data_IF_005213309203
#
_entry.id   IF_005213309203
#
_cell.length_a   1.000
_cell.length_b   1.000
_cell.length_c   1.000
_cell.angle_alpha   90.00
_cell.angle_beta   90.00
_cell.angle_gamma   90.00
#
_symmetry.space_group_name_H-M   'P 1'
#
loop_
_entity.id
_entity.type
_entity.pdbx_description
1 polymer ?
#
# COMPACT_ATOMS: atom_id res chain seq x y z
N UNK A 1 -8.53 -25.64 -3.98
CA UNK A 1 -7.82 -24.45 -4.70
C UNK A 1 -6.75 -24.82 -3.45
N UNK A 2 -6.80 -24.93 -2.03
CA UNK A 2 -5.61 -24.75 -1.30
C UNK A 2 -4.89 -26.48 -1.59
N UNK A 3 -4.97 -27.77 -1.66
CA UNK A 3 -4.55 -28.74 -2.47
C UNK A 3 -3.57 -28.57 -3.42
N UNK A 4 -4.35 -28.08 -4.56
CA UNK A 4 -3.58 -27.58 -6.21
C UNK A 4 -2.60 -26.73 -5.49
N UNK A 5 -2.79 -25.93 -4.76
CA UNK A 5 -1.33 -25.13 -4.32
C UNK A 5 0.03 -25.73 -3.72
N UNK A 6 -0.41 -26.41 -2.99
CA UNK A 6 0.13 -27.52 -2.48
C UNK A 6 0.60 -28.27 -3.21
N UNK A 7 0.14 -28.71 -3.91
CA UNK A 7 0.59 -29.85 -5.26
C UNK A 7 1.57 -29.54 -6.17
N UNK A 8 1.33 -28.74 -6.79
CA UNK A 8 1.95 -27.89 -7.40
C UNK A 8 3.40 -28.35 -7.77
N UNK A 9 3.78 -28.83 -8.03
CA UNK A 9 5.38 -29.35 -9.45
C UNK A 9 5.98 -27.75 -9.76
N UNK A 10 6.62 -26.96 -9.15
CA UNK A 10 6.99 -25.74 -9.64
C UNK A 10 8.63 -25.88 -10.15
N UNK A 11 9.57 -27.39 -10.27
CA UNK A 11 10.71 -27.07 -10.68
C UNK A 11 10.73 -26.88 -12.02
N UNK A 12 9.94 -27.03 -13.18
CA UNK A 12 10.30 -26.68 -14.01
C UNK A 12 9.84 -25.07 -14.60
N UNK A 13 9.38 -24.34 -13.47
CA UNK A 13 9.56 -22.81 -13.80
C UNK A 13 10.68 -22.24 -14.00
N UNK A 14 10.67 -21.24 -14.40
CA UNK A 14 11.69 -19.92 -14.30
C UNK A 14 11.72 -19.17 -12.75
N UNK A 15 12.60 -18.88 -11.86
CA UNK A 15 12.68 -18.59 -10.53
C UNK A 15 11.61 -17.22 -10.16
N UNK A 16 11.51 -16.65 -10.98
CA UNK A 16 10.55 -15.19 -11.38
C UNK A 16 9.00 -15.35 -11.30
N UNK A 17 8.68 -16.80 -11.95
CA UNK A 17 7.57 -17.36 -12.07
C UNK A 17 7.33 -18.49 -10.53
N UNK A 18 8.26 -18.68 -10.01
CA UNK A 18 8.33 -19.21 -8.44
C UNK A 18 7.58 -18.73 -7.66
N UNK A 19 8.70 -17.59 -7.86
CA UNK A 19 8.22 -16.28 -6.50
C UNK A 19 7.13 -15.71 -7.18
N UNK A 20 6.35 -14.97 -8.28
CA UNK A 20 4.87 -14.89 -8.07
C UNK A 20 3.96 -16.01 -7.91
N UNK A 21 4.32 -17.20 -8.16
CA UNK A 21 3.46 -18.23 -7.31
C UNK A 21 3.44 -18.14 -6.05
N UNK A 22 4.36 -17.94 -5.37
CA UNK A 22 4.09 -17.79 -3.69
C UNK A 22 3.48 -16.40 -3.53
N UNK A 23 3.67 -15.49 -4.72
CA UNK A 23 3.18 -14.43 -3.68
C UNK A 23 1.30 -14.14 -4.01
N UNK A 24 1.36 -15.58 -5.06
CA UNK A 24 -0.09 -14.81 -5.21
C UNK A 24 -0.99 -16.16 -4.69
N UNK A 25 -0.24 -17.03 -4.03
CA UNK A 25 -0.45 -17.89 -3.08
C UNK A 25 -0.69 -17.34 -1.28
N UNK A 26 0.54 -16.39 -1.17
CA UNK A 26 0.00 -16.04 -0.06
C UNK A 26 -0.95 -14.94 0.31
N UNK A 27 -1.13 -14.51 -0.99
CA UNK A 27 -2.27 -13.45 -1.62
C UNK A 27 -3.77 -13.79 -0.82
N UNK A 28 -4.24 -15.24 -1.92
CA UNK A 28 -4.81 -16.29 -1.75
C UNK A 28 -5.16 -16.69 -0.29
N UNK A 29 -4.32 -17.14 0.93
CA UNK A 29 -4.64 -17.03 1.88
C UNK A 29 -4.85 -16.05 3.14
N UNK A 30 -4.51 -14.86 2.55
CA UNK A 30 -4.95 -13.70 3.30
C UNK A 30 -6.08 -13.44 3.19
N UNK A 31 -7.02 -14.12 2.22
CA UNK A 31 -8.70 -13.58 2.25
C UNK A 31 -9.16 -14.49 3.25
N UNK A 32 -8.40 -15.71 3.63
CA UNK A 32 -8.64 -16.80 4.61
C UNK A 32 -8.15 -16.55 6.72
N UNK A 33 -7.54 -15.44 6.36
CA UNK A 33 -7.12 -15.57 7.69
C UNK A 33 -5.83 -16.34 7.93
N UNK A 34 -4.96 -17.18 7.27
CA UNK A 34 -4.70 -18.46 7.62
C UNK A 34 -2.81 -17.66 7.42
N UNK A 35 -2.40 -17.52 8.67
CA UNK A 35 -1.54 -16.38 8.90
C UNK A 35 -0.48 -17.29 8.37
N UNK A 36 -0.19 -19.23 9.14
CA UNK A 36 0.58 -19.42 9.21
C UNK A 36 0.90 -20.12 7.29
N UNK A 37 0.11 -19.87 6.71
CA UNK A 37 0.62 -20.52 5.08
C UNK A 37 0.87 -19.08 4.08
N UNK A 38 0.03 -17.96 4.80
CA UNK A 38 0.99 -16.42 4.32
C UNK A 38 2.14 -16.78 4.69
N UNK A 39 2.78 -16.78 5.68
CA UNK A 39 4.13 -16.75 6.47
C UNK A 39 4.87 -17.91 5.07
N UNK A 40 4.38 -18.83 5.35
CA UNK A 40 5.33 -20.13 4.38
C UNK A 40 5.32 -19.78 3.49
N UNK A 41 4.28 -18.98 2.40
CA UNK A 41 4.56 -18.27 1.29
C UNK A 41 5.51 -17.22 1.04
N UNK A 42 5.25 -16.17 1.49
CA UNK A 42 6.20 -14.92 2.12
C UNK A 42 7.54 -15.47 1.95
N UNK A 43 7.82 -16.01 2.92
CA UNK A 43 9.05 -16.97 3.29
C UNK A 43 9.90 -17.70 1.98
N UNK A 44 8.90 -18.62 1.51
CA UNK A 44 9.45 -19.07 0.68
C UNK A 44 9.91 -18.28 -1.14
N UNK A 45 8.89 -17.17 -0.86
CA UNK A 45 9.10 -15.97 -2.42
C UNK A 45 10.55 -15.20 -1.69
N UNK A 46 10.60 -14.66 -0.44
CA UNK A 46 11.92 -13.72 0.11
C UNK A 46 12.95 -14.81 -0.30
N UNK A 47 13.25 -16.46 0.14
CA UNK A 47 14.22 -16.97 -0.10
C UNK A 47 14.74 -16.91 -1.69
N UNK A 48 13.69 -17.73 -2.86
CA UNK A 48 13.47 -17.64 -4.11
C UNK A 48 14.46 -15.96 -4.79
N UNK A 49 14.27 -15.02 -3.89
CA UNK A 49 14.68 -13.57 -4.13
C UNK A 49 15.64 -13.40 -3.87
N UNK A 50 16.48 -14.26 -3.23
CA UNK A 50 17.88 -14.04 -2.61
C UNK A 50 18.04 -12.83 -1.75
N UNK A 51 16.72 -12.26 -0.96
CA UNK A 51 16.63 -11.26 -0.51
C UNK A 51 16.15 -11.54 1.16
N UNK A 52 16.87 -10.54 1.77
CA UNK A 52 16.50 -9.95 3.30
C UNK A 52 15.98 -9.14 3.41
N UNK A 53 14.71 -8.80 4.16
CA UNK A 53 14.05 -7.48 4.66
C UNK A 53 14.35 -7.97 6.35
N UNK A 54 14.88 -6.46 6.68
CA UNK A 54 14.91 -6.40 8.61
C UNK A 54 14.83 -5.19 8.63
N UNK A 55 13.79 -4.80 9.21
CA UNK A 55 13.19 -3.82 10.39
C UNK A 55 14.63 -3.04 11.00
N UNK A 56 15.17 -1.59 10.26
CA UNK A 56 16.27 -1.37 11.61
C UNK A 56 16.25 0.40 12.06
N UNK A 57 16.58 0.42 13.04
CA UNK A 57 16.71 1.74 13.23
C UNK A 57 17.76 2.85 13.17
N UNK A 58 17.68 3.66 12.32
CA UNK A 58 18.50 5.26 12.05
C UNK A 58 18.29 6.46 12.56
N UNK A 59 18.86 7.30 12.86
CA UNK A 59 18.94 8.37 13.59
C UNK A 59 18.59 9.47 12.43
N UNK A 60 17.50 10.25 12.59
CA UNK A 60 16.97 10.86 11.55
C UNK A 60 15.74 11.82 12.23
N UNK A 61 15.42 12.91 11.60
CA UNK A 61 14.21 13.67 11.94
C UNK A 61 12.89 14.31 11.13
N UNK A 62 12.03 13.66 12.01
CA UNK A 62 10.59 14.07 11.22
C UNK A 62 9.55 15.34 10.99
N UNK A 63 10.24 16.39 11.81
CA UNK A 63 10.03 17.49 11.70
C UNK A 63 11.06 18.49 11.40
N UNK A 64 10.54 19.85 10.97
CA UNK A 64 11.80 20.75 10.51
C UNK A 64 12.42 21.29 11.79
N UNK A 65 11.90 21.62 12.97
CA UNK A 65 12.02 21.78 13.96
C UNK A 65 12.57 21.21 15.09
N UNK A 66 12.70 20.28 14.92
CA UNK A 66 13.75 19.01 15.58
C UNK A 66 15.20 19.11 15.56
N UNK A 67 15.66 19.13 17.03
CA UNK A 67 17.11 19.90 16.86
C UNK A 67 18.12 18.79 16.97
N UNK A 68 17.17 17.53 18.01
CA UNK A 68 18.22 16.32 18.18
C UNK A 68 17.17 15.36 17.18
N UNK A 69 18.58 14.63 16.23
CA UNK A 69 18.49 13.44 15.73
C UNK A 69 17.80 12.22 16.90
N UNK A 70 16.70 11.89 16.32
CA UNK A 70 16.05 10.58 17.21
C UNK A 70 16.03 9.06 16.05
N UNK A 71 15.90 7.49 16.86
CA UNK A 71 15.88 6.76 16.30
C UNK A 71 14.26 6.64 15.68
N UNK A 72 14.62 6.44 13.78
CA UNK A 72 13.41 6.23 13.08
C UNK A 72 13.35 4.60 12.82
N UNK A 73 12.34 4.17 12.66
CA UNK A 73 12.32 2.87 11.90
C UNK A 73 12.74 2.87 10.53
N UNK A 74 13.37 1.90 9.69
CA UNK A 74 13.62 1.49 8.13
C UNK A 74 14.13 0.62 7.72
N UNK A 75 13.84 0.04 6.34
CA UNK A 75 13.97 -1.40 6.09
C UNK A 75 15.94 -1.32 5.56
N UNK A 76 16.61 -2.75 6.40
CA UNK A 76 17.24 -2.89 5.62
C UNK A 76 17.45 -3.94 4.34
N UNK A 77 17.07 -3.39 3.39
CA UNK A 77 17.08 -4.45 2.43
C UNK A 77 18.57 -5.23 1.65
N UNK A 78 18.72 -5.91 1.99
CA UNK A 78 19.93 -6.69 1.59
C UNK A 78 19.72 -7.70 0.14
N UNK A 79 20.07 -7.80 -0.59
CA UNK A 79 20.10 -8.61 -2.20
C UNK A 79 21.38 -8.84 -2.29
N UNK A 80 21.39 -10.46 -2.64
CA UNK A 80 22.68 -11.46 -2.95
C UNK A 80 23.27 -11.38 -4.41
N UNK A 81 21.83 -11.37 -5.12
CA UNK A 81 22.47 -11.22 -6.59
C UNK A 81 21.68 -9.53 -7.38
N UNK A 82 22.85 -9.00 -8.24
CA UNK A 82 22.05 -7.75 -8.53
C UNK A 82 21.37 -8.39 -9.84
N UNK A 83 20.24 -8.07 -10.22
CA UNK A 83 19.58 -8.39 -11.38
C UNK A 83 19.86 -7.29 -12.44
N UNK A 84 19.95 -7.73 -13.81
CA UNK A 84 19.70 -6.76 -14.98
C UNK A 84 18.64 -6.22 -15.02
N UNK A 85 18.51 -5.01 -14.52
CA UNK A 85 17.55 -3.91 -14.49
C UNK A 85 16.96 -3.96 -16.18
N UNK A 86 15.93 -4.18 -16.82
CA UNK A 86 15.85 -4.12 -18.13
C UNK A 86 15.45 -2.80 -18.08
N UNK A 87 15.51 -1.49 -18.83
CA UNK A 87 15.08 -0.19 -18.82
C UNK A 87 13.68 -0.30 -19.31
N UNK A 88 13.11 -1.53 -19.81
CA UNK A 88 11.81 -1.47 -20.50
C UNK A 88 10.68 -1.70 -19.25
N UNK A 89 10.92 -1.66 -17.98
CA UNK A 89 10.25 -1.88 -16.85
C UNK A 89 9.80 -0.61 -16.59
N UNK A 90 9.93 0.69 -16.74
CA UNK A 90 9.61 1.87 -16.61
C UNK A 90 8.28 1.86 -17.27
N UNK A 91 7.05 2.15 -16.48
CA UNK A 91 6.40 2.76 -17.09
C UNK A 91 5.94 4.08 -16.47
N UNK A 92 5.42 4.52 -17.87
CA UNK A 92 5.17 6.09 -17.82
C UNK A 92 4.22 6.38 -17.76
N UNK A 93 2.81 5.73 -17.00
CA UNK A 93 1.92 5.85 -16.34
C UNK A 93 1.54 5.81 -14.90
N UNK A 94 2.36 5.37 -14.63
CA UNK A 94 2.78 5.40 -12.72
C UNK A 94 2.00 6.54 -12.13
N UNK A 95 0.69 5.93 -10.58
CA UNK A 95 0.35 7.09 -10.26
C UNK A 95 1.04 7.67 -9.49
N UNK A 96 0.68 9.38 -9.61
CA UNK A 96 1.45 10.28 -8.77
C UNK A 96 1.77 10.13 -7.10
N UNK A 97 2.80 9.92 -6.70
CA UNK A 97 3.14 10.33 -5.03
C UNK A 97 2.92 11.97 -4.80
N UNK A 98 1.93 12.02 -4.13
CA UNK A 98 2.02 13.42 -3.83
C UNK A 98 2.77 13.57 -2.41
N UNK A 99 3.37 14.50 -2.56
CA UNK A 99 4.38 15.32 -1.28
C UNK A 99 3.23 15.75 0.05
N UNK A 100 4.11 15.75 1.24
CA UNK A 100 3.48 15.89 2.37
C UNK A 100 3.08 17.78 2.53
N UNK A 101 2.50 18.35 2.50
CA UNK A 101 2.63 19.98 2.53
C UNK A 101 1.97 20.36 3.90
N UNK A 102 2.83 20.32 5.28
CA UNK A 102 3.24 20.37 6.38
C UNK A 102 3.87 21.54 6.86
N UNK A 103 3.68 22.67 7.66
CA UNK A 103 4.57 23.54 8.57
C UNK A 103 5.33 23.13 9.55
N UNK A 104 5.30 21.87 9.78
CA UNK A 104 5.91 21.38 11.03
C UNK A 104 7.01 20.04 10.50
N UNK A 105 5.77 19.03 10.03
CA UNK A 105 6.32 17.85 9.71
C UNK A 105 6.80 17.68 8.25
N UNK A 106 8.19 16.99 8.11
CA UNK A 106 9.00 16.71 7.21
C UNK A 106 8.26 15.34 5.93
N UNK A 107 8.15 15.90 4.72
CA UNK A 107 7.61 14.74 3.66
C UNK A 107 8.33 13.22 3.80
N UNK A 108 9.10 13.53 3.90
CA UNK A 108 10.47 12.13 3.89
C UNK A 108 10.80 12.54 5.06
N UNK A 109 11.18 11.45 6.48
CA UNK A 109 12.17 11.18 7.34
C UNK A 109 13.51 11.94 6.77
N UNK A 110 14.13 12.71 7.22
CA UNK A 110 15.73 12.97 7.18
C UNK A 110 16.75 12.08 8.00
N UNK A 111 17.40 11.09 7.80
CA UNK A 111 18.19 10.35 8.33
C UNK A 111 19.80 11.62 8.22
N UNK A 112 19.96 11.22 9.29
CA UNK A 112 21.84 11.53 9.66
C UNK A 112 22.43 10.80 8.46
N UNK A 113 22.57 9.14 8.58
CA UNK A 113 23.22 8.85 7.47
C UNK A 113 22.15 8.07 6.33
N UNK A 114 22.21 8.41 5.24
CA UNK A 114 21.19 8.04 3.87
C UNK A 114 21.01 6.19 4.50
N UNK A 115 19.71 5.74 4.07
CA UNK A 115 19.62 4.48 4.07
C UNK A 115 20.25 4.19 2.49
N UNK A 116 20.85 2.94 2.17
CA UNK A 116 21.06 2.85 1.21
C UNK A 116 19.86 2.20 -0.08
N UNK A 117 20.03 2.90 -1.12
CA UNK A 117 19.10 3.23 -2.23
C UNK A 117 19.45 2.26 -2.98
N UNK A 118 18.66 1.01 -2.62
CA UNK A 118 19.01 -0.37 -4.23
C UNK A 118 17.43 -0.25 -4.86
N UNK A 119 17.86 -0.42 -6.63
CA UNK A 119 17.13 -0.61 -7.20
C UNK A 119 16.71 -2.20 -7.61
N UNK A 120 15.74 -2.39 -6.98
CA UNK A 120 14.50 -3.47 -6.87
C UNK A 120 13.99 -3.43 -8.15
N UNK A 121 14.10 -4.92 -8.67
CA UNK A 121 12.86 -5.57 -9.66
C UNK A 121 11.46 -5.32 -9.28
N UNK A 122 10.61 -5.08 -10.30
CA UNK A 122 9.49 -5.71 -9.85
C UNK A 122 9.03 -6.63 -8.95
N UNK A 123 9.18 -7.83 -9.04
CA UNK A 123 9.45 -9.57 -8.86
C UNK A 123 9.69 -8.75 -6.80
N UNK A 124 10.50 -8.45 -6.81
CA UNK A 124 11.40 -7.97 -5.39
C UNK A 124 10.90 -7.58 -4.63
N UNK A 125 10.22 -5.97 -5.67
CA UNK A 125 9.59 -4.75 -4.47
C UNK A 125 7.52 -5.80 -4.10
N UNK A 126 7.54 -6.48 -5.30
CA UNK A 126 6.04 -7.22 -4.93
C UNK A 126 6.59 -8.32 -3.24
N UNK A 127 7.20 -8.80 -3.25
CA UNK A 127 7.84 -9.42 -1.64
C UNK A 127 7.86 -8.69 -0.53
N UNK A 128 8.54 -7.62 -0.88
CA UNK A 128 8.12 -6.57 0.04
C UNK A 128 7.03 -6.06 0.71
N UNK A 129 6.01 -5.59 -0.49
CA UNK A 129 4.76 -5.49 -0.34
C UNK A 129 3.74 -6.80 0.48
N UNK A 130 4.19 -7.85 0.45
CA UNK A 130 3.64 -9.33 0.65
C UNK A 130 3.78 -9.32 1.85
N UNK A 131 5.76 -8.69 2.47
CA UNK A 131 6.05 -8.75 4.13
C UNK A 131 5.28 -8.31 4.36
N UNK A 132 4.95 -6.04 3.84
CA UNK A 132 4.19 -5.60 4.29
C UNK A 132 2.59 -5.92 4.78
N UNK A 133 1.71 -7.34 3.67
CA UNK A 133 0.70 -7.45 4.24
C UNK A 133 1.10 -9.02 5.14
N UNK A 134 1.72 -9.53 5.67
CA UNK A 134 1.81 -10.30 6.28
C UNK A 134 1.70 -9.53 8.06
N UNK A 135 3.05 -8.89 8.02
CA UNK A 135 3.08 -8.07 9.48
C UNK A 135 1.59 -7.62 9.68
N UNK A 136 0.96 -6.29 8.75
CA UNK A 136 -0.87 -6.08 9.03
C UNK A 136 -1.43 -6.85 9.45
N UNK A 137 -1.51 -8.38 8.75
CA UNK A 137 -2.83 -9.06 9.03
C UNK A 137 -2.27 -9.89 10.50
N UNK A 138 -0.85 -9.83 10.49
CA UNK A 138 -0.05 -10.64 11.95
C UNK A 138 -0.73 -10.03 12.99
N UNK A 139 -0.22 -8.83 13.10
CA UNK A 139 -0.50 -8.03 14.81
C UNK A 139 -1.49 -7.11 15.10
N UNK A 140 -2.13 -6.65 15.89
CA UNK A 140 -3.31 -6.29 16.13
C UNK A 140 -3.08 -4.72 15.50
N UNK A 141 -4.15 -4.36 15.23
CA UNK A 141 -4.05 -2.48 14.95
C UNK A 141 -3.87 -1.57 15.98
N UNK A 142 -3.03 -0.84 16.14
CA UNK A 142 -2.50 -0.16 16.82
C UNK A 142 -1.30 1.25 16.60
N UNK A 143 -1.45 1.93 17.03
CA UNK A 143 -0.48 3.30 16.23
C UNK A 143 1.16 2.61 15.77
N UNK A 144 1.75 1.71 17.03
CA UNK A 144 2.67 1.19 16.79
C UNK A 144 3.16 0.56 15.36
N UNK A 145 1.92 -0.57 15.01
CA UNK A 145 1.64 -0.60 14.12
C UNK A 145 1.76 -0.33 12.79
N UNK A 146 1.13 0.80 12.45
CA UNK A 146 1.32 1.81 11.59
C UNK A 146 2.46 2.79 11.45
N UNK A 147 3.38 2.44 12.34
CA UNK A 147 5.07 3.11 12.43
C UNK A 147 5.98 2.33 11.93
N UNK A 148 5.74 0.84 12.32
CA UNK A 148 6.32 -0.13 11.33
C UNK A 148 5.67 -0.35 9.91
N UNK A 149 4.77 -0.19 9.57
CA UNK A 149 4.15 -0.56 8.19
C UNK A 149 5.04 0.20 7.64
N UNK A 150 5.00 1.42 7.90
CA UNK A 150 5.08 2.88 6.87
C UNK A 150 6.38 2.84 6.09
N UNK A 151 7.64 1.90 6.95
CA UNK A 151 8.95 1.59 6.25
C UNK A 151 8.84 0.85 5.23
N UNK A 152 8.04 -0.43 5.05
CA UNK A 152 8.16 -1.15 3.70
C UNK A 152 6.72 -0.61 2.60
N UNK A 153 6.37 0.28 2.87
CA UNK A 153 5.42 1.04 2.29
C UNK A 153 6.56 2.29 1.28
N UNK A 154 7.42 3.15 2.37
CA UNK A 154 8.52 4.07 1.70
C UNK A 154 9.39 3.62 0.56
N UNK A 155 9.40 2.11 1.19
CA UNK A 155 10.61 0.92 0.39
C UNK A 155 10.25 1.03 -1.60
N UNK A 156 9.00 0.80 -1.38
CA UNK A 156 8.01 0.13 -2.42
C UNK A 156 7.81 1.72 -3.40
N UNK A 157 7.29 2.48 -2.52
CA UNK A 157 7.55 3.71 -3.21
C UNK A 157 8.28 4.32 -3.52
N UNK A 158 9.54 4.51 -3.01
CA UNK A 158 11.31 5.00 -3.68
C UNK A 158 11.67 4.45 -4.63
N UNK A 159 11.14 3.07 -4.66
CA UNK A 159 11.77 2.53 -5.72
C UNK A 159 11.19 3.23 -7.54
N UNK A 160 12.01 3.08 -8.23
CA UNK A 160 12.51 3.91 -9.36
C UNK A 160 11.46 2.34 -10.33
N UNK A 161 11.95 0.94 -10.39
CA UNK A 161 11.14 0.25 -11.13
C UNK A 161 9.84 -0.65 -10.31
N UNK A 162 8.89 -0.19 -10.19
CA UNK A 162 7.59 -0.15 -9.58
C UNK A 162 6.67 -0.16 -11.09
N UNK A 163 6.06 -1.50 -10.39
CA UNK A 163 4.55 -1.53 -11.75
C UNK A 163 3.36 -0.87 -11.19
N UNK A 164 2.43 -0.60 -12.18
CA UNK A 164 1.13 0.29 -11.58
C UNK A 164 0.19 -0.19 -10.71
N UNK A 165 0.46 -1.42 -10.49
CA UNK A 165 -0.60 -2.51 -9.40
C UNK A 165 0.34 -2.74 -8.08
N UNK A 166 1.44 -2.62 -8.05
CA UNK A 166 2.64 -2.28 -6.52
C UNK A 166 2.28 -0.73 -6.37
N UNK A 167 2.41 0.25 -7.08
CA UNK A 167 2.02 1.83 -6.79
C UNK A 167 1.31 2.22 -6.30
N UNK A 168 -0.22 2.13 -6.61
CA UNK A 168 -1.49 2.15 -6.75
C UNK A 168 -1.65 1.46 -4.88
N UNK A 169 -1.24 0.16 -4.68
CA UNK A 169 -1.77 -0.62 -3.64
C UNK A 169 -0.50 -0.16 -2.26
N UNK A 170 0.40 0.62 -2.27
CA UNK A 170 1.15 1.03 -1.90
C UNK A 170 0.74 2.76 -1.00
N UNK A 171 -0.13 3.39 -2.33
CA UNK A 171 -0.16 4.70 -1.92
C UNK A 171 -1.65 4.55 -1.34
N UNK A 172 -2.29 3.56 -1.41
CA UNK A 172 -3.36 3.16 -1.05
C UNK A 172 -3.64 2.73 0.32
N UNK A 173 -2.64 2.31 0.79
CA UNK A 173 -2.02 1.50 2.10
C UNK A 173 -1.63 2.76 3.20
N UNK A 174 -0.66 3.47 2.41
CA UNK A 174 -0.41 4.68 2.60
C UNK A 174 -1.32 5.92 3.46
N UNK A 175 -1.98 5.92 2.40
CA UNK A 175 -3.39 7.05 2.28
C UNK A 175 -4.41 6.41 3.81
N UNK A 176 -4.46 4.55 3.75
CA UNK A 176 -5.13 4.45 5.36
C UNK A 176 -4.18 4.06 6.53
N UNK A 177 -3.22 4.55 6.15
CA UNK A 177 -2.52 4.27 7.93
C UNK A 177 -2.73 6.22 8.30
N UNK A 178 -2.58 6.89 6.98
CA UNK A 178 -2.52 8.08 7.38
C UNK A 178 -4.24 9.01 7.61
N UNK A 179 -5.00 8.42 7.23
CA UNK A 179 -6.21 9.26 7.41
C UNK A 179 -6.86 9.60 8.58
N UNK A 180 -6.06 8.82 9.66
CA UNK A 180 -6.76 9.51 11.05
C UNK A 180 -5.51 9.77 11.92
N UNK A 181 -4.60 10.42 10.95
CA UNK A 181 -3.63 12.24 11.42
C UNK A 181 -4.02 12.88 10.73
N UNK A 182 -4.00 13.77 11.83
CA UNK A 182 -4.57 15.68 11.43
C UNK A 182 -3.76 16.11 10.45
N UNK A 183 -2.20 15.85 10.70
CA UNK A 183 -1.22 16.43 9.18
C UNK A 183 -1.39 16.15 8.12
N UNK A 184 -1.91 14.80 8.16
CA UNK A 184 -1.43 14.08 6.40
C UNK A 184 -2.76 13.62 5.92
N UNK A 185 -4.04 13.94 6.73
CA UNK A 185 -5.48 13.68 6.31
C UNK A 185 -5.46 14.37 4.79
N UNK A 186 -4.88 15.57 4.60
CA UNK A 186 -5.32 16.33 3.86
C UNK A 186 -4.46 16.02 2.17
N UNK A 187 -3.23 15.53 3.06
CA UNK A 187 -2.02 14.50 1.30
C UNK A 187 -3.27 13.23 1.12
N UNK A 188 -3.58 12.27 2.76
CA UNK A 188 -4.56 11.28 2.19
C UNK A 188 -5.83 11.23 1.28
N UNK A 189 -6.41 13.01 1.39
CA UNK A 189 -7.43 12.62 0.99
C UNK A 189 -7.23 13.53 -0.64
N UNK A 190 -6.00 13.91 -0.92
CA UNK A 190 -5.59 14.41 -2.49
C UNK A 190 -5.05 13.45 -2.76
N UNK A 191 -4.51 12.42 -2.91
CA UNK A 191 -3.97 11.14 -2.94
C UNK A 191 -4.96 10.09 -3.06
N UNK A 192 -6.28 9.72 -2.29
CA UNK A 192 -7.06 8.86 -2.94
C UNK A 192 -7.79 9.25 -3.96
N UNK A 193 -7.96 10.47 -4.33
CA UNK A 193 -8.87 11.10 -5.32
C UNK A 193 -8.41 11.33 -6.74
N UNK A 194 -6.77 11.46 -6.58
CA UNK A 194 -5.99 11.28 -7.56
C UNK A 194 -5.81 9.79 -7.95
N UNK A 195 -5.92 8.66 -6.87
CA UNK A 195 -6.04 7.50 -7.55
C UNK A 195 -7.46 7.08 -8.23
N UNK A 196 -8.80 7.61 -7.85
CA UNK A 196 -10.04 7.08 -8.50
C UNK A 196 -9.94 7.94 -9.43
N UNK A 197 -9.34 9.21 -9.69
CA UNK A 197 -9.58 9.91 -11.31
C UNK A 197 -8.53 9.37 -11.96
N UNK A 198 -7.71 8.78 -11.11
CA UNK A 198 -6.67 7.35 -12.72
C UNK A 198 -7.15 6.39 -13.02
N UNK A 199 -7.86 5.69 -12.21
CA UNK A 199 -8.79 4.43 -12.95
C UNK A 199 -10.06 5.33 -13.49
N UNK A 200 -10.69 5.98 -13.67
CA UNK A 200 -11.36 6.42 -14.20
C UNK A 200 -11.22 6.83 -15.77
N UNK A 201 -10.17 7.53 -15.73
CA UNK A 201 -9.62 8.57 -16.98
C UNK A 201 -8.40 7.70 -17.85
N UNK A 202 -7.92 6.36 -17.48
CA UNK A 202 -7.06 6.49 -18.07
C UNK A 202 -7.13 4.73 -18.94
N UNK A 203 -6.71 4.95 -20.25
CA UNK A 203 -6.86 3.75 -21.14
C UNK A 203 -6.01 2.11 -20.37
N UNK A 204 -7.29 1.15 -20.23
CA UNK A 204 -6.44 0.23 -19.86
C UNK A 204 -5.33 -0.20 -20.62
N UNK A 205 -3.96 -0.43 -20.05
CA UNK A 205 -2.79 -1.25 -20.55
C UNK A 205 -2.65 -2.73 -19.72
N UNK A 206 -2.23 -3.23 -20.77
CA UNK A 206 -1.46 -4.69 -19.77
C UNK A 206 -0.58 -4.52 -19.34
N UNK A 207 0.48 -3.75 -19.32
CA UNK A 207 1.34 -3.72 -18.15
C UNK A 207 0.47 -3.24 -16.22
N UNK A 208 -0.55 -2.57 -16.26
CA UNK A 208 -1.17 -2.37 -15.42
C UNK A 208 -1.58 -4.00 -14.47
N UNK A 209 -1.71 -5.12 -15.35
CA UNK A 209 -2.19 -6.02 -15.12
C UNK A 209 -1.36 -7.40 -14.38
N UNK A 210 -0.09 -6.45 -14.84
CA UNK A 210 0.78 -7.50 -13.95
C UNK A 210 1.20 -7.44 -12.36
N UNK A 211 1.34 -8.57 -11.56
CA UNK A 211 1.29 -8.82 -10.37
C UNK A 211 0.16 -8.26 -9.83
N UNK A 212 -0.74 -8.25 -10.90
CA UNK A 212 -2.42 -8.17 -10.35
C UNK A 212 -3.02 -9.09 -9.28
N UNK A 213 -2.82 -10.50 -9.21
CA UNK A 213 -3.22 -11.37 -8.86
C UNK A 213 -2.45 -11.65 -7.16
N UNK A 214 -1.20 -11.03 -7.32
CA UNK A 214 0.04 -11.02 -5.93
C UNK A 214 -0.17 -9.63 -5.20
N UNK A 215 -0.84 -8.79 -6.13
CA UNK A 215 -1.14 -7.16 -5.58
C UNK A 215 -2.40 -7.33 -4.60
N UNK A 216 -3.31 -7.61 -5.16
CA UNK A 216 -5.30 -7.91 -5.57
C UNK A 216 -5.30 -6.36 -5.33
N UNK A 217 -5.48 -5.88 -6.07
CA UNK A 217 -5.78 -4.27 -5.76
C UNK A 217 -7.28 -4.45 -6.26
N UNK A 218 -7.91 -3.33 -4.79
CA UNK A 218 -9.67 -3.40 -4.93
C UNK A 218 -9.95 -3.04 -6.12
N UNK A 219 -11.49 -3.14 -6.43
CA UNK A 219 -12.58 -2.87 -7.05
C UNK A 219 -12.35 -1.40 -6.73
N UNK A 220 -12.74 -0.62 -7.89
CA UNK A 220 -12.70 1.14 -7.91
C UNK A 220 -13.69 1.40 -7.18
N UNK A 221 -14.93 0.97 -6.57
CA UNK A 221 -15.45 1.11 -5.70
C UNK A 221 -14.91 1.48 -4.38
N UNK A 222 -14.39 0.30 -4.08
CA UNK A 222 -13.46 0.43 -3.02
C UNK A 222 -12.98 1.50 -2.57
N UNK A 223 -12.07 2.00 -3.43
CA UNK A 223 -11.50 3.36 -3.87
C UNK A 223 -12.19 4.68 -2.92
N UNK A 224 -13.41 4.28 -4.00
CA UNK A 224 -14.70 5.63 -3.65
C UNK A 224 -15.01 5.33 -2.19
N UNK A 225 -15.48 4.37 -2.01
CA UNK A 225 -15.88 4.33 -0.49
C UNK A 225 -14.66 4.50 0.27
N UNK A 226 -13.37 4.48 0.31
CA UNK A 226 -12.35 4.72 1.12
C UNK A 226 -12.38 6.75 0.84
N UNK A 227 -12.33 7.15 -0.39
CA UNK A 227 -12.82 8.61 -0.50
C UNK A 227 -13.51 9.24 0.48
N UNK A 228 -15.15 8.12 0.20
CA UNK A 228 -16.31 8.85 1.31
C UNK A 228 -16.02 9.02 2.55
N UNK A 229 -15.04 7.63 3.15
CA UNK A 229 -14.73 7.76 4.60
C UNK A 229 -13.52 9.09 5.22
N UNK A 230 -12.75 9.51 4.05
CA UNK A 230 -12.15 10.34 4.16
C UNK A 230 -12.48 11.68 4.39
N UNK A 231 -13.47 12.17 3.07
CA UNK A 231 -14.42 13.22 3.09
C UNK A 231 -15.20 13.30 4.37
N UNK A 232 -15.15 12.80 4.99
CA UNK A 232 -16.69 12.74 6.28
C UNK A 232 -15.51 13.26 6.97
N UNK A 233 -14.55 12.41 7.44
CA UNK A 233 -13.23 12.82 8.82
C UNK A 233 -12.94 14.39 8.43
N UNK A 234 -13.00 14.53 7.20
CA UNK A 234 -12.41 15.81 6.93
C UNK A 234 -13.37 16.65 7.09
N UNK A 235 -14.70 16.31 7.24
CA UNK A 235 -16.30 17.37 7.17
C UNK A 235 -16.74 17.68 5.81
N UNK A 236 -16.25 17.24 4.88
CA UNK A 236 -16.93 17.53 3.54
C UNK A 236 -18.06 16.37 3.25
N UNK A 237 -18.67 16.50 4.27
CA UNK A 237 -20.28 15.43 4.46
C UNK A 237 -21.21 16.02 3.07
N UNK A 238 -21.12 16.95 2.49
CA UNK A 238 -22.02 16.65 0.86
C UNK A 238 -21.95 16.28 -0.04
N UNK A 239 -20.29 16.27 -0.09
CA UNK A 239 -19.47 15.87 -1.24
C UNK A 239 -19.39 14.36 -1.03
N UNK A 240 -19.29 13.47 0.09
CA UNK A 240 -19.16 12.87 0.49
C UNK A 240 -20.78 11.61 0.40
N UNK A 241 -21.43 12.55 1.22
CA UNK A 241 -23.08 12.18 0.66
C UNK A 241 -23.65 12.27 -0.94
N UNK A 242 -23.17 12.52 -2.46
CA UNK A 242 -22.87 12.92 -3.72
C UNK A 242 -22.65 11.67 -3.84
N UNK A 243 -21.23 11.07 -3.37
CA UNK A 243 -20.62 10.11 -3.92
C UNK A 243 -21.56 8.85 -3.48
N UNK A 244 -21.63 9.02 -2.01
CA UNK A 244 -22.17 7.42 -1.23
C UNK A 244 -23.72 7.74 -1.74
N UNK A 245 -24.58 8.59 -2.43
CA UNK A 245 -25.86 7.96 -2.95
C UNK A 245 -25.31 7.55 -4.22
N UNK A 246 -24.32 7.58 -5.09
CA UNK A 246 -23.93 6.99 -6.75
C UNK A 246 -23.65 5.57 -6.61
N UNK A 247 -22.86 5.25 -5.30
CA UNK A 247 -22.44 3.67 -4.96
C UNK A 247 -23.56 3.14 -4.22
N UNK A 248 -24.78 4.11 -3.96
CA UNK A 248 -25.41 3.08 -2.80
C UNK A 248 -24.80 2.53 -1.63
N UNK A 249 -24.26 3.59 -1.16
CA UNK A 249 -23.30 2.77 0.31
C UNK A 249 -24.61 3.26 1.24
N UNK A 250 -25.78 2.51 1.28
CA UNK A 250 -26.61 3.27 2.48
C UNK A 250 -26.49 3.72 3.98
N UNK A 251 -24.68 2.77 4.15
CA UNK A 251 -24.23 3.47 6.11
C UNK A 251 -23.54 4.62 5.37
N UNK A 252 -22.69 4.71 4.79
CA UNK A 252 -22.55 6.18 4.75
C UNK A 252 -23.56 7.18 4.97
N UNK A 253 -24.55 6.93 3.68
CA UNK A 253 -25.46 7.85 3.24
C UNK A 253 -26.29 8.08 4.95
N UNK A 254 -26.95 7.20 5.63
CA UNK A 254 -27.31 7.64 6.85
C UNK A 254 -26.27 8.22 7.77
N UNK A 255 -25.61 8.03 7.76
CA UNK A 255 -23.98 8.70 8.55
C UNK A 255 -24.23 9.82 8.02
N UNK A 256 -23.98 10.68 6.67
CA UNK A 256 -23.92 12.02 6.20
C UNK A 256 -24.78 12.16 6.48
N UNK A 257 -26.43 11.88 6.58
CA UNK A 257 -28.00 12.86 6.74
C UNK A 257 -27.68 13.30 8.05
N UNK A 258 -27.13 12.11 8.94
CA UNK A 258 -27.13 12.21 10.16
C UNK A 258 -26.28 13.39 10.63
N UNK A 259 -24.97 13.22 9.95
CA UNK A 259 -24.25 14.80 10.53
C UNK A 259 -24.76 15.73 9.87
N UNK A 260 -25.34 15.87 8.49
CA UNK A 260 -25.79 17.24 8.29
C UNK A 260 -27.37 17.59 8.72
N UNK A 261 -27.86 16.75 9.84
CA UNK A 261 -29.20 16.65 10.54
C UNK A 261 -30.29 16.56 9.92
N UNK A 262 -30.33 15.79 9.25
CA UNK A 262 -31.40 15.83 8.17
C UNK A 262 -32.13 14.11 8.36
N UNK A 263 -32.48 14.75 9.93
CA UNK A 263 -33.18 13.10 10.13
C UNK A 263 -34.03 12.10 9.63
N UNK A 264 -34.77 12.84 8.77
CA UNK A 264 -36.00 12.63 8.48
C UNK A 264 -35.70 11.87 6.93
N UNK A 265 -34.79 11.94 5.90
CA UNK A 265 -34.15 11.86 4.92
C UNK A 265 -33.36 10.27 5.40
N UNK A 266 -32.32 10.21 6.66
CA UNK A 266 -31.53 9.28 7.38
C UNK A 266 -33.26 8.37 7.97
N UNK A 267 -33.91 8.52 8.30
CA UNK A 267 -34.82 7.46 8.37
C UNK A 267 -35.71 7.16 7.49
N UNK A 268 -35.87 7.24 5.97
CA UNK A 268 -36.44 7.29 4.75
C UNK A 268 -35.73 6.22 4.15
N UNK A 269 -34.28 6.02 4.40
CA UNK A 269 -33.05 5.06 3.50
C UNK A 269 -33.35 3.82 4.31
#
# INVERSE_FOLDING_TARGET
>A
VSKIVEEMDLEKFATNAKIQFHLEAAAFFRHFFDISRIKKHVNKATELAEMSVTETGLLGKRTKWQEKDVAQLTLDIQVQTEDELIANEITSDLPQDLKLDDDVRLDKIAFTVQPEERTLTTTKTAVILSEFFLLKKSQPQDSILSEELMPYLNAVLTNKFTNWCLKSIALLERTKLEKDNKRSIERALMQIQTLVDKFYFQPKKHSRMEMVYATQPPAFWVLETELVNILVSVGYTKTALDIALKLQLWDEVITCYNLLEVRNKAAEV
#
